data_IF_897562580818
#
_entry.id   IF_897562580818
#
_cell.length_a   1.000
_cell.length_b   1.000
_cell.length_c   1.000
_cell.angle_alpha   90.00
_cell.angle_beta   90.00
_cell.angle_gamma   90.00
#
_symmetry.space_group_name_H-M   'P 1'
#
loop_
_entity.id
_entity.type
_entity.pdbx_description
1 polymer ?
#
# COMPACT_ATOMS: atom_id res chain seq x y z
N UNK A 1 -24.59 20.64 15.50
CA UNK A 1 -23.25 19.97 16.50
C UNK A 1 -23.86 18.37 15.94
N UNK A 2 -22.90 17.50 15.63
CA UNK A 2 -22.72 16.05 15.50
C UNK A 2 -21.89 16.10 14.71
N UNK A 3 -20.18 16.59 15.35
CA UNK A 3 -19.05 15.90 14.20
C UNK A 3 -18.95 14.43 14.56
N UNK A 4 -19.44 13.32 13.51
CA UNK A 4 -19.17 12.14 12.86
C UNK A 4 -18.06 12.48 11.61
N UNK A 5 -17.33 13.14 11.84
CA UNK A 5 -16.03 13.24 10.75
C UNK A 5 -15.00 12.47 12.35
N UNK A 6 -14.79 11.29 11.31
CA UNK A 6 -13.24 11.20 9.80
C UNK A 6 -13.80 10.01 9.11
N UNK A 7 -13.71 10.25 8.25
CA UNK A 7 -13.68 9.13 6.86
C UNK A 7 -13.01 8.28 7.49
N UNK A 8 -13.28 7.08 7.32
CA UNK A 8 -12.61 5.90 7.35
C UNK A 8 -12.76 4.51 6.45
N UNK A 9 -13.29 4.69 5.54
CA UNK A 9 -13.54 3.48 3.94
C UNK A 9 -13.63 3.96 3.01
N UNK A 10 -13.28 5.17 2.57
CA UNK A 10 -12.93 5.34 0.70
C UNK A 10 -11.48 5.40 0.53
N UNK A 11 -10.36 5.23 1.16
CA UNK A 11 -8.63 4.85 0.96
C UNK A 11 -7.86 4.15 2.10
N UNK A 12 -8.22 2.89 1.26
CA UNK A 12 -7.57 1.93 2.24
C UNK A 12 -6.04 1.94 1.62
N UNK A 13 -5.20 0.94 2.70
CA UNK A 13 -3.37 1.73 2.00
C UNK A 13 -3.08 1.17 0.93
N UNK A 14 -4.00 -0.18 0.42
CA UNK A 14 -4.01 -0.03 -1.26
C UNK A 14 -3.69 1.04 -2.38
N UNK A 15 -4.35 1.97 -2.01
CA UNK A 15 -4.84 3.06 -3.04
C UNK A 15 -3.30 4.01 -2.67
N UNK A 16 -3.01 3.95 -1.24
CA UNK A 16 -2.04 5.00 -1.32
C UNK A 16 -0.14 4.25 -2.05
N UNK A 17 -0.21 2.81 -1.98
CA UNK A 17 0.47 2.01 -2.34
C UNK A 17 0.31 2.20 -4.26
N UNK A 18 -0.84 1.78 -4.23
CA UNK A 18 -1.33 2.24 -5.91
C UNK A 18 -0.35 3.78 -6.54
N UNK A 19 -0.96 4.66 -5.51
CA UNK A 19 -0.43 6.20 -6.03
C UNK A 19 0.76 6.69 -5.91
N UNK A 20 1.12 5.89 -4.73
CA UNK A 20 2.99 5.92 -4.40
C UNK A 20 3.89 5.33 -6.17
N UNK A 21 2.96 3.92 -6.32
CA UNK A 21 3.78 3.37 -7.45
C UNK A 21 3.60 4.16 -8.88
N UNK A 22 2.34 4.94 -8.65
CA UNK A 22 1.94 5.66 -10.47
C UNK A 22 2.64 7.07 -10.10
N UNK A 23 3.07 7.50 -9.12
CA UNK A 23 4.54 9.05 -8.76
C UNK A 23 5.58 8.57 -9.41
N UNK A 24 5.70 7.34 -9.07
CA UNK A 24 7.05 6.90 -9.61
C UNK A 24 7.43 6.78 -11.24
N UNK A 25 6.10 6.68 -11.79
CA UNK A 25 6.24 6.28 -12.92
C UNK A 25 5.87 4.54 -13.31
N UNK A 26 6.06 3.70 -12.24
CA UNK A 26 6.34 2.31 -12.54
C UNK A 26 5.18 1.44 -12.51
N UNK A 27 5.47 0.42 -13.33
CA UNK A 27 4.64 -0.61 -13.43
C UNK A 27 4.45 -1.56 -12.01
N UNK A 28 3.38 -2.77 -12.08
CA UNK A 28 3.17 -3.42 -10.79
C UNK A 28 4.73 -4.31 -11.01
N UNK A 29 5.01 -5.03 -12.31
CA UNK A 29 6.71 -5.78 -12.36
C UNK A 29 7.35 -4.76 -11.83
N UNK A 30 7.73 -3.47 -12.04
CA UNK A 30 8.47 -2.99 -12.10
C UNK A 30 8.75 -2.47 -10.21
N UNK A 31 7.33 -2.62 -9.88
CA UNK A 31 7.78 -2.26 -8.45
C UNK A 31 7.77 -3.78 -7.58
N UNK A 32 7.14 -4.58 -8.08
CA UNK A 32 7.74 -5.92 -7.64
C UNK A 32 9.30 -6.32 -7.60
N UNK A 33 9.78 -5.56 -8.75
CA UNK A 33 11.38 -6.02 -8.87
C UNK A 33 12.02 -5.64 -7.66
N UNK A 34 11.50 -4.04 -7.64
CA UNK A 34 12.23 -3.05 -6.64
C UNK A 34 11.77 -3.34 -5.37
N UNK A 35 10.88 -4.07 -4.80
CA UNK A 35 10.83 -4.57 -3.52
C UNK A 35 10.80 -6.05 -3.29
N UNK A 36 11.52 -7.11 -4.37
CA UNK A 36 11.57 -8.18 -4.20
C UNK A 36 10.77 -9.65 -4.18
N UNK A 37 9.32 -9.14 -4.81
CA UNK A 37 8.10 -9.76 -4.35
C UNK A 37 8.01 -10.04 -5.99
N UNK A 38 6.44 -11.23 -5.70
CA UNK A 38 6.06 -11.33 -6.87
C UNK A 38 4.93 -10.36 -7.27
N UNK A 39 4.92 -10.02 -8.39
CA UNK A 39 3.99 -9.13 -9.35
C UNK A 39 2.22 -9.44 -8.82
N UNK A 40 1.89 -10.81 -8.16
CA UNK A 40 0.67 -11.01 -7.92
C UNK A 40 0.71 -10.29 -6.56
N UNK A 41 1.36 -10.58 -5.79
CA UNK A 41 1.57 -9.69 -4.20
C UNK A 41 1.25 -8.05 -4.19
N UNK A 42 2.27 -7.70 -5.54
CA UNK A 42 1.89 -6.60 -5.67
C UNK A 42 0.13 -5.76 -5.95
N UNK A 43 -0.82 -6.96 -7.08
CA UNK A 43 -1.59 -6.63 -7.35
C UNK A 43 -3.10 -7.07 -5.87
N UNK A 44 -2.47 -8.35 -5.20
CA UNK A 44 -3.21 -7.81 -4.10
C UNK A 44 -3.22 -6.99 -2.59
N UNK A 45 -1.62 -6.35 -2.74
CA UNK A 45 -1.65 -5.10 -1.88
C UNK A 45 -2.82 -4.00 -2.55
N UNK A 46 -2.88 -3.81 -3.57
CA UNK A 46 -3.54 -2.31 -4.29
C UNK A 46 -4.31 -2.99 -4.39
N UNK A 47 -5.22 -3.85 -4.96
CA UNK A 47 -6.62 -4.63 -4.53
C UNK A 47 -7.27 -4.84 -2.56
N UNK A 48 -6.47 -4.34 -1.88
CA UNK A 48 -6.79 -4.37 -0.10
C UNK A 48 -6.76 -5.72 0.09
N UNK A 49 -6.61 -6.99 -0.37
CA UNK A 49 -6.26 -7.80 -0.29
C UNK A 49 -5.10 -8.42 1.11
N UNK A 50 -5.68 -9.38 1.54
CA UNK A 50 -4.69 -9.83 2.65
C UNK A 50 -3.00 -10.30 2.35
N UNK A 51 -2.38 -9.95 2.87
CA UNK A 51 -0.63 -10.26 2.64
C UNK A 51 -0.40 -10.40 3.85
N UNK A 52 1.07 -10.80 4.00
CA UNK A 52 1.76 -10.82 5.42
C UNK A 52 2.35 -9.40 5.60
N UNK A 53 2.28 -9.28 6.63
CA UNK A 53 3.19 -7.84 7.04
C UNK A 53 4.44 -7.63 6.49
N UNK A 54 5.12 -9.09 6.29
CA UNK A 54 6.72 -8.78 5.89
C UNK A 54 6.81 -8.63 4.40
N UNK A 55 5.47 -9.37 3.54
CA UNK A 55 5.82 -8.49 1.90
C UNK A 55 4.82 -6.91 1.92
N UNK A 56 3.88 -6.39 2.90
CA UNK A 56 3.96 -5.23 3.31
C UNK A 56 4.91 -3.98 3.28
N UNK A 57 5.73 -4.68 4.52
CA UNK A 57 6.85 -3.66 4.90
C UNK A 57 8.24 -3.96 3.68
N UNK A 58 8.42 -5.08 2.50
CA UNK A 58 9.34 -4.65 1.51
C UNK A 58 8.69 -3.51 0.44
N UNK A 59 7.40 -3.54 0.61
CA UNK A 59 6.73 -3.00 -0.32
C UNK A 59 6.79 -1.36 -0.21
N UNK A 60 6.72 -1.36 1.18
CA UNK A 60 6.53 0.27 1.96
C UNK A 60 8.02 0.52 1.53
N UNK A 61 9.37 -0.01 1.72
CA UNK A 61 10.48 -0.07 1.81
C UNK A 61 10.90 0.95 0.54
N UNK A 62 10.38 -0.21 -0.50
CA UNK A 62 10.73 0.12 -1.45
C UNK A 62 9.89 1.32 -2.29
N UNK A 63 9.21 1.95 -1.83
CA UNK A 63 8.69 3.07 -2.26
C UNK A 63 8.88 4.50 -1.54
N UNK A 64 9.90 4.19 -0.37
CA UNK A 64 10.47 5.06 0.53
C UNK A 64 9.03 6.03 1.26
N UNK A 65 8.12 4.36 2.16
CA UNK A 65 6.73 4.72 2.89
C UNK A 65 7.00 4.46 4.44
N UNK A 66 6.59 5.41 4.78
CA UNK A 66 6.58 4.83 6.69
C UNK A 66 4.76 4.09 7.01
N UNK A 67 4.89 2.92 7.34
CA UNK A 67 3.70 2.00 7.80
C UNK A 67 3.53 2.66 9.11
N UNK A 68 1.99 3.28 9.80
CA UNK A 68 2.24 3.39 11.05
C UNK A 68 1.31 3.16 11.56
N UNK A 69 1.08 2.50 12.17
CA UNK A 69 0.11 1.29 13.11
C UNK A 69 -0.51 1.86 14.11
N UNK A 70 -1.64 2.45 14.23
CA UNK A 70 -2.52 3.52 15.21
C UNK A 70 -3.36 2.69 16.19
N UNK A 71 -3.70 1.95 17.40
CA UNK A 71 -4.55 1.88 18.51
C UNK A 71 -5.41 2.86 18.80
N UNK A 72 -6.71 2.29 18.70
CA UNK A 72 -7.68 2.95 18.91
C UNK A 72 -7.58 3.50 20.02
#
# INVERSE_FOLDING_TARGET
MNRKTMSNNATGFGISIRRARLGYGWTQEQLAENAEVSRPSIARIEAGQDVSTATLTKVIDALHMVLRIESA
#
